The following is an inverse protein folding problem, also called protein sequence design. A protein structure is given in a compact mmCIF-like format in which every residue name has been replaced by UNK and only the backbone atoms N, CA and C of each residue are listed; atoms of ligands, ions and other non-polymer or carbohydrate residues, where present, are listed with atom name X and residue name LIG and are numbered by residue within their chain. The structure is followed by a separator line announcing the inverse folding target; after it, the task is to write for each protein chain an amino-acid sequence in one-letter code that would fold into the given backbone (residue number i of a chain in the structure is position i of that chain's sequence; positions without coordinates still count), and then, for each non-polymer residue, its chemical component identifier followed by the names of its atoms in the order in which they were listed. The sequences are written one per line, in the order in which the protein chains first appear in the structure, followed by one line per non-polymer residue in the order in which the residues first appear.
data_IF_348374954229
#
_entry.id   IF_348374954229
#
_cell.length_a   1.000
_cell.length_b   1.000
_cell.length_c   1.000
_cell.angle_alpha   90.00
_cell.angle_beta   90.00
_cell.angle_gamma   90.00
#
_symmetry.space_group_name_H-M   'P 1'
#
loop_
_entity.id
_entity.type
_entity.pdbx_description
1 polymer ?
#
# COMPACT_ATOMS: atom_id res chain seq x y z
N UNK A 1 -6.92 10.18 -16.04
CA UNK A 1 -5.58 9.21 -15.49
C UNK A 1 -6.39 8.62 -14.28
N UNK A 2 -6.84 9.38 -13.08
CA UNK A 2 -6.85 8.49 -12.20
C UNK A 2 -8.24 7.26 -12.36
N UNK A 3 -8.82 7.51 -13.36
CA UNK A 3 -9.83 6.30 -13.62
C UNK A 3 -8.83 5.18 -13.77
N UNK A 4 -8.06 5.30 -14.87
CA UNK A 4 -6.82 4.16 -14.84
C UNK A 4 -5.88 3.57 -14.18
N UNK A 5 -5.65 4.43 -12.75
CA UNK A 5 -4.67 4.33 -11.63
C UNK A 5 -5.60 3.42 -11.10
N UNK A 6 -7.07 3.24 -10.83
CA UNK A 6 -8.03 2.94 -10.10
C UNK A 6 -7.91 1.60 -10.56
N UNK A 7 -7.79 1.74 -11.56
CA UNK A 7 -8.62 -0.27 -12.00
C UNK A 7 -6.81 -0.71 -12.30
N UNK A 8 -5.47 0.07 -12.01
CA UNK A 8 -4.34 -0.76 -12.22
C UNK A 8 -4.27 -1.63 -10.39
N UNK A 9 -4.84 -0.46 -9.53
CA UNK A 9 -4.74 -0.77 -8.18
C UNK A 9 -5.88 -2.01 -8.08
N UNK A 10 -6.87 -2.31 -8.54
CA UNK A 10 -8.29 -2.96 -8.24
C UNK A 10 -7.27 -3.94 -8.77
N UNK A 11 -6.78 -4.14 -10.37
CA UNK A 11 -6.45 -5.25 -10.63
C UNK A 11 -5.21 -6.13 -9.63
N UNK A 12 -4.45 -5.29 -9.36
CA UNK A 12 -3.01 -5.74 -8.20
C UNK A 12 -3.81 -6.19 -6.89
N UNK A 13 -4.73 -5.90 -6.41
CA UNK A 13 -5.70 -6.14 -5.29
C UNK A 13 -5.91 -7.30 -5.12
N UNK A 14 -6.91 -7.69 -6.43
CA UNK A 14 -7.32 -8.82 -6.68
C UNK A 14 -6.58 -10.18 -6.98
N UNK A 15 -5.61 -9.49 -8.02
CA UNK A 15 -4.23 -10.79 -8.43
C UNK A 15 -3.69 -11.35 -6.64
N UNK A 16 -3.30 -10.35 -5.71
CA UNK A 16 -2.93 -10.45 -4.73
C UNK A 16 -3.53 -11.55 -3.57
N UNK A 17 -5.13 -11.13 -3.88
CA UNK A 17 -6.30 -11.76 -3.18
C UNK A 17 -6.21 -13.33 -3.50
N UNK A 18 -6.09 -13.30 -4.95
CA UNK A 18 -6.28 -14.48 -5.79
C UNK A 18 -5.19 -15.33 -5.40
N UNK A 19 -4.15 -14.71 -5.54
CA UNK A 19 -2.44 -15.46 -5.37
C UNK A 19 -2.53 -16.09 -3.65
N UNK A 20 -3.00 -15.67 -2.51
CA UNK A 20 -3.13 -15.87 -1.56
C UNK A 20 -4.14 -17.07 -1.32
N UNK A 21 -5.08 -17.17 -1.99
CA UNK A 21 -6.38 -18.02 -2.06
C UNK A 21 -6.04 -19.29 -2.68
N UNK A 22 -4.77 -19.34 -3.81
CA UNK A 22 -4.54 -20.37 -4.56
C UNK A 22 -3.31 -21.08 -3.62
N UNK A 23 -2.63 -20.26 -2.68
CA UNK A 23 -1.64 -20.98 -1.75
C UNK A 23 -2.57 -21.39 -0.49
N UNK A 24 -3.51 -21.21 -0.34
CA UNK A 24 -4.33 -21.43 0.63
C UNK A 24 -3.58 -20.67 1.89
N UNK A 25 -3.10 -19.35 1.99
CA UNK A 25 -2.47 -18.18 2.75
C UNK A 25 -3.84 -17.62 3.93
N UNK A 26 -3.94 -17.79 4.57
CA UNK A 26 -5.32 -17.04 5.51
C UNK A 26 -4.28 -15.88 6.22
N UNK A 27 -4.40 -14.34 5.98
CA UNK A 27 -4.10 -13.52 6.73
C UNK A 27 -4.95 -13.16 8.11
N UNK A 28 -4.09 -12.66 9.15
CA UNK A 28 -4.86 -12.68 10.26
C UNK A 28 -5.93 -10.99 10.23
N UNK A 29 -6.68 -10.86 10.91
CA UNK A 29 -7.31 -9.35 10.82
C UNK A 29 -6.20 -8.08 11.00
N UNK A 30 -5.59 -8.45 11.72
CA UNK A 30 -4.45 -7.28 12.15
C UNK A 30 -3.36 -6.98 10.71
N UNK A 31 -3.31 -8.47 10.20
CA UNK A 31 -2.53 -8.67 8.98
C UNK A 31 -3.23 -8.05 7.64
N UNK A 32 -4.51 -8.02 7.31
CA UNK A 32 -5.31 -6.67 6.61
C UNK A 32 -5.51 -5.88 7.25
N UNK A 33 -5.40 -5.19 8.45
CA UNK A 33 -5.99 -4.02 8.76
C UNK A 33 -4.48 -3.03 8.59
N UNK A 34 -3.73 -3.49 9.09
CA UNK A 34 -2.28 -3.02 8.74
C UNK A 34 -1.84 -2.90 6.80
N UNK A 35 -2.18 -3.81 6.29
CA UNK A 35 -2.01 -3.63 5.10
C UNK A 35 -2.95 -3.00 4.36
N UNK A 36 -4.11 -3.00 4.28
CA UNK A 36 -4.98 -1.41 3.76
C UNK A 36 -4.74 -0.47 4.23
N UNK A 37 -4.70 0.24 5.49
CA UNK A 37 -4.14 1.14 5.78
C UNK A 37 -2.73 1.65 5.27
N UNK A 38 -1.49 1.20 5.26
CA UNK A 38 -0.54 1.20 4.27
C UNK A 38 -1.15 1.35 2.95
N UNK A 39 -1.58 0.78 2.14
CA UNK A 39 -2.39 0.71 0.70
C UNK A 39 -2.78 2.20 1.21
N UNK A 40 -3.65 2.56 1.78
CA UNK A 40 -4.44 3.51 1.99
C UNK A 40 -3.61 4.90 1.62
N UNK A 41 -2.43 4.55 2.26
CA UNK A 41 -1.69 5.72 2.75
C UNK A 41 -1.07 5.70 1.91
N UNK A 42 -0.09 5.09 1.00
CA UNK A 42 0.77 5.20 -0.02
C UNK A 42 -0.20 5.94 -1.33
N UNK A 43 -1.79 5.39 -1.56
CA UNK A 43 -2.35 6.03 -2.64
C UNK A 43 -2.47 7.46 -2.36
N UNK A 44 -2.75 7.75 -0.97
CA UNK A 44 -2.83 8.85 -0.96
C UNK A 44 -1.33 10.25 -0.86
N UNK A 45 -0.64 9.34 -0.56
CA UNK A 45 0.70 10.16 -1.06
C UNK A 45 1.41 10.49 -2.35
N UNK A 46 0.45 9.57 -3.07
CA UNK A 46 1.10 9.28 -4.69
C UNK A 46 -0.18 10.32 -4.96
N UNK A 47 -1.28 10.64 -4.74
CA UNK A 47 -2.00 11.28 -5.19
C UNK A 47 -1.87 12.84 -5.10
N UNK A 48 -1.16 13.29 -3.54
CA UNK A 48 -0.62 14.73 -3.66
C UNK A 48 0.63 14.90 -3.88
N UNK A 49 1.63 13.87 -3.97
CA UNK A 49 2.92 14.15 -4.36
C UNK A 49 2.41 14.61 -6.08
N UNK A 50 2.25 13.78 -6.82
CA UNK A 50 1.63 13.99 -8.40
C UNK A 50 0.94 15.69 -8.37
N UNK A 51 -0.54 16.09 -7.68
CA UNK A 51 -1.36 17.11 -7.99
C UNK A 51 -0.23 18.44 -7.27
N UNK A 52 0.87 18.05 -5.80
CA UNK A 52 1.96 19.06 -5.64
C UNK A 52 2.49 19.52 -6.95
N UNK A 53 3.06 18.73 -7.62
CA UNK A 53 3.87 19.10 -8.64
C UNK A 53 3.13 19.69 -10.40
N UNK A 54 1.95 19.38 -10.38
CA UNK A 54 0.93 20.13 -11.02
C UNK A 54 0.72 21.11 -10.12
N UNK A 55 1.00 21.98 -9.01
CA UNK A 55 0.77 22.74 -8.60
C UNK A 55 2.51 23.82 -8.84
N UNK A 56 3.13 23.19 -8.81
CA UNK A 56 4.78 23.72 -8.93
C UNK A 56 5.24 23.74 -7.62
N UNK A 57 4.41 23.27 -6.49
CA UNK A 57 4.86 23.02 -4.91
C UNK A 57 6.20 21.82 -4.85
N UNK A 58 7.12 21.97 -5.17
CA UNK A 58 8.04 20.46 -5.17
C UNK A 58 8.31 20.78 -3.47
N UNK A 59 8.31 21.25 -2.72
CA UNK A 59 8.99 21.34 -1.69
C UNK A 59 7.64 20.39 -0.86
N UNK A 60 6.22 20.26 -1.42
CA UNK A 60 5.24 19.91 -0.38
C UNK A 60 5.35 18.43 -0.91
N UNK A 61 5.13 18.72 -2.55
CA UNK A 61 5.64 16.76 -2.87
C UNK A 61 6.22 15.89 -2.13
N UNK A 62 7.79 16.46 -1.96
CA UNK A 62 8.46 15.70 -1.12
C UNK A 62 8.54 15.18 0.24
N UNK A 63 7.74 16.67 1.06
CA UNK A 63 6.99 16.02 2.39
C UNK A 63 5.96 15.08 2.40
N UNK A 64 4.56 15.10 1.42
CA UNK A 64 4.06 13.66 1.23
C UNK A 64 4.67 12.65 1.38
N UNK A 65 6.19 12.39 0.47
CA UNK A 65 6.86 11.24 0.71
C UNK A 65 7.40 10.72 1.92
N UNK A 66 7.98 11.76 2.44
CA UNK A 66 8.41 11.73 4.28
C UNK A 66 7.49 11.41 4.80
N UNK A 67 6.37 12.49 5.00
CA UNK A 67 5.54 12.44 6.08
C UNK A 67 4.31 10.90 6.16
N UNK A 68 4.35 10.54 4.79
CA UNK A 68 3.04 10.14 4.62
C UNK A 68 3.52 8.90 3.64
N UNK A 69 4.12 8.65 2.94
CA UNK A 69 5.17 8.18 2.05
C UNK A 69 6.06 6.94 2.89
N UNK A 70 6.61 7.74 3.47
CA UNK A 70 7.62 6.98 4.44
C UNK A 70 6.52 5.78 5.62
N UNK A 71 5.92 6.37 6.17
CA UNK A 71 4.87 5.31 7.40
C UNK A 71 4.62 4.69 6.53
N UNK A 72 3.58 4.75 5.53
CA UNK A 72 3.31 3.98 4.32
C UNK A 72 3.57 2.49 4.35
N UNK A 73 5.30 2.86 3.48
CA UNK A 73 6.17 1.32 3.91
C UNK A 73 6.43 0.95 4.56
N UNK A 74 6.62 1.62 5.58
CA UNK A 74 6.98 1.39 6.98
C UNK A 74 5.70 -0.17 7.30
N UNK A 75 4.55 0.35 7.38
CA UNK A 75 3.65 -0.21 7.53
C UNK A 75 3.00 -1.33 6.64
N UNK A 76 3.39 -1.43 5.14
CA UNK A 76 3.46 -2.36 4.28
C UNK A 76 4.41 -3.50 4.79
N UNK A 77 5.80 -2.85 4.64
CA UNK A 77 7.12 -3.61 4.93
C UNK A 77 6.56 -4.67 6.94
N UNK A 78 6.33 -3.96 7.36
CA UNK A 78 5.73 -4.56 8.74
C UNK A 78 4.54 -5.31 8.60
N UNK A 79 3.66 -5.48 7.83
CA UNK A 79 2.39 -6.59 7.53
C UNK A 79 3.15 -7.54 6.69
N UNK A 80 4.03 -7.51 6.13
CA UNK A 80 4.64 -8.39 5.06
C UNK A 80 5.42 -9.29 6.12
N UNK A 81 5.84 -8.43 7.18
CA UNK A 81 7.27 -9.33 7.80
C UNK A 81 6.47 -10.54 8.66
N UNK A 82 5.00 -9.61 9.14
CA UNK A 82 4.05 -10.44 10.28
C UNK A 82 3.73 -11.64 9.61
N UNK A 83 2.95 -11.74 8.22
CA UNK A 83 2.49 -12.70 7.90
C UNK A 83 3.68 -13.58 7.01
N UNK A 84 4.81 -13.20 6.53
CA UNK A 84 5.75 -14.04 5.93
C UNK A 84 6.39 -15.29 7.44
N UNK A 85 6.96 -14.11 8.57
CA UNK A 85 6.90 -14.70 9.38
C UNK A 85 6.39 -16.25 10.22
N UNK A 86 4.89 -15.68 10.33
CA UNK A 86 3.64 -16.23 11.31
C UNK A 86 3.62 -17.68 9.86
N UNK A 87 3.76 -17.36 8.46
CA UNK A 87 3.35 -18.47 7.36
C UNK A 87 4.71 -19.35 7.58
N UNK A 88 5.88 -19.28 7.71
CA UNK A 88 7.04 -19.56 7.87
C UNK A 88 7.25 -20.61 9.33
N UNK A 89 6.05 -20.61 9.99
CA UNK A 89 6.12 -21.25 11.75
C UNK A 89 4.84 -21.98 11.42
N UNK A 90 4.14 -22.49 10.77
CA UNK A 90 2.67 -23.03 10.30
C UNK A 90 3.14 -24.03 9.55
#
# INVERSE_FOLDING_TARGET
MWFFIGIIIGALVLGFIWWLRRKNLNLTWYEWVLGILGLLLLVFTLQNFMGSFEEIESKAAYMFLLITGLPSLILLALTWQLAARRLAKA
#
